data_IF_142346946439
#
_entry.id   IF_142346946439
#
_cell.length_a   1.000
_cell.length_b   1.000
_cell.length_c   1.000
_cell.angle_alpha   90.00
_cell.angle_beta   90.00
_cell.angle_gamma   90.00
#
_symmetry.space_group_name_H-M   'P 1'
#
loop_
_entity.id
_entity.type
_entity.pdbx_description
1 polymer ?
#
# COMPACT_ATOMS: atom_id res chain seq x y z
N UNK A 1 -10.96 9.45 -23.85
CA UNK A 1 -12.06 9.08 -21.99
C UNK A 1 -12.16 10.23 -21.18
N UNK A 2 -11.23 11.24 -20.97
CA UNK A 2 -11.42 12.66 -20.27
C UNK A 2 -12.41 13.23 -20.82
N UNK A 3 -12.54 13.25 -22.19
CA UNK A 3 -13.30 13.92 -23.49
C UNK A 3 -14.55 13.28 -22.95
N UNK A 4 -15.07 12.18 -23.17
CA UNK A 4 -16.25 11.30 -23.07
C UNK A 4 -16.76 11.05 -21.98
N UNK A 5 -16.40 11.39 -21.10
CA UNK A 5 -17.06 11.55 -19.51
C UNK A 5 -16.28 12.91 -18.36
N UNK A 6 -16.95 13.93 -18.99
CA UNK A 6 -16.38 15.11 -18.30
C UNK A 6 -16.80 14.78 -16.64
N UNK A 7 -17.37 13.80 -15.80
CA UNK A 7 -17.84 14.12 -14.64
C UNK A 7 -16.62 12.80 -14.07
N UNK A 8 -15.63 11.65 -14.55
CA UNK A 8 -14.86 11.56 -14.31
C UNK A 8 -13.63 11.89 -12.97
N UNK A 9 -13.77 11.26 -12.08
CA UNK A 9 -12.79 11.84 -10.59
C UNK A 9 -11.61 11.30 -10.84
N UNK A 10 -11.80 10.13 -10.94
CA UNK A 10 -10.50 9.28 -10.63
C UNK A 10 -11.14 8.03 -11.36
N UNK A 11 -9.11 7.60 -11.60
CA UNK A 11 -9.44 6.15 -12.38
C UNK A 11 -9.25 5.46 -11.19
N UNK A 12 -8.90 3.70 -11.37
CA UNK A 12 -8.32 2.87 -10.57
C UNK A 12 -7.72 2.02 -11.41
N UNK A 13 -6.44 1.38 -10.96
CA UNK A 13 -6.44 0.60 -11.54
C UNK A 13 -6.24 -0.65 -10.78
N UNK A 14 -6.76 -1.72 -11.07
CA UNK A 14 -6.68 -2.66 -10.53
C UNK A 14 -5.95 -4.29 -11.23
N UNK A 15 -5.27 -4.99 -10.49
CA UNK A 15 -4.87 -6.15 -11.16
C UNK A 15 -4.36 -6.93 -10.08
N UNK A 16 -4.06 -8.22 -10.66
CA UNK A 16 -3.34 -9.24 -9.55
C UNK A 16 -1.73 -10.08 -9.81
N UNK A 17 -1.40 -9.43 -8.56
CA UNK A 17 0.65 -9.25 -8.85
C UNK A 17 1.12 -10.50 -8.05
N UNK A 18 2.05 -11.48 -8.48
CA UNK A 18 2.96 -12.05 -7.14
C UNK A 18 4.04 -11.07 -6.64
N UNK A 19 3.82 -11.19 -4.98
CA UNK A 19 4.17 -11.11 -3.71
C UNK A 19 5.74 -11.53 -3.96
N UNK A 20 6.48 -10.34 -3.02
CA UNK A 20 7.61 -11.29 -2.55
C UNK A 20 8.04 -10.90 -1.08
N UNK A 21 7.76 -11.99 -0.41
CA UNK A 21 7.75 -12.27 1.28
C UNK A 21 8.86 -11.94 1.57
N UNK A 22 9.43 -10.95 2.71
CA UNK A 22 10.49 -10.50 3.02
C UNK A 22 10.36 -11.05 4.77
N UNK A 23 11.36 -11.13 5.46
CA UNK A 23 11.56 -11.07 6.94
C UNK A 23 11.14 -9.81 7.29
N UNK A 24 10.58 -8.85 7.09
CA UNK A 24 10.29 -7.29 6.98
C UNK A 24 9.09 -7.41 6.38
N UNK A 25 8.58 -7.84 5.25
CA UNK A 25 7.37 -8.25 4.97
C UNK A 25 7.02 -9.32 4.59
N UNK A 26 5.64 -9.38 6.06
CA UNK A 26 5.14 -10.48 5.84
C UNK A 26 3.93 -10.75 4.80
N UNK A 27 3.85 -11.29 3.29
CA UNK A 27 2.69 -10.77 2.02
C UNK A 27 2.24 -12.32 1.84
N UNK A 28 1.41 -12.68 2.30
CA UNK A 28 0.72 -13.64 2.05
C UNK A 28 -0.92 -13.54 0.78
N UNK A 29 -1.03 -14.91 0.32
CA UNK A 29 -2.05 -15.04 -0.52
C UNK A 29 -3.49 -14.74 -0.37
N UNK A 30 -4.05 -13.56 -1.02
CA UNK A 30 -5.58 -13.05 -0.37
C UNK A 30 -5.16 -11.23 0.19
N UNK A 31 -3.69 -11.27 0.34
CA UNK A 31 -3.43 -9.90 0.70
C UNK A 31 -3.96 -8.84 -0.35
N UNK A 32 -4.27 -7.35 0.07
CA UNK A 32 -4.86 -6.53 -0.82
C UNK A 32 -4.16 -5.38 -0.92
N UNK A 33 -2.69 -5.43 -2.08
CA UNK A 33 -1.79 -3.75 -1.54
C UNK A 33 -2.56 -2.72 -2.42
N UNK A 34 -2.59 -1.69 -1.23
CA UNK A 34 -2.81 -0.73 -1.72
C UNK A 34 -1.08 0.40 -1.94
N UNK A 35 -1.54 1.11 -3.35
CA UNK A 35 -0.26 1.89 -3.09
C UNK A 35 -0.01 3.28 -2.79
N UNK A 36 0.55 3.77 -1.99
CA UNK A 36 1.05 4.37 -1.05
C UNK A 36 2.56 5.34 -1.11
N UNK A 37 2.12 6.82 -1.69
CA UNK A 37 3.34 7.77 -1.74
C UNK A 37 4.41 7.45 -0.71
N UNK A 38 5.24 7.09 -0.81
CA UNK A 38 6.37 7.04 0.13
C UNK A 38 7.66 8.08 -0.25
N UNK A 39 8.26 9.02 0.11
CA UNK A 39 8.73 10.36 0.06
C UNK A 39 8.97 10.78 -1.74
N UNK A 40 10.06 10.42 -2.28
CA UNK A 40 9.61 10.63 -3.62
C UNK A 40 8.79 9.75 -4.54
N UNK A 41 8.26 8.92 -4.06
CA UNK A 41 7.94 7.61 -5.05
C UNK A 41 6.17 7.75 -4.85
N UNK A 42 5.64 8.22 -6.22
CA UNK A 42 4.15 7.96 -6.18
C UNK A 42 3.23 6.99 -5.68
N UNK A 43 3.58 6.07 -5.09
CA UNK A 43 3.23 4.81 -4.66
C UNK A 43 3.53 3.45 -5.51
N UNK A 44 3.81 3.68 -6.88
CA UNK A 44 4.25 2.59 -7.66
C UNK A 44 5.96 2.95 -8.30
N UNK A 45 6.66 2.50 -8.55
CA UNK A 45 7.95 2.26 -9.55
C UNK A 45 7.75 1.33 -10.37
N UNK A 46 7.69 1.74 -11.57
CA UNK A 46 8.20 0.73 -12.65
C UNK A 46 9.52 0.45 -13.21
N UNK A 47 9.93 -0.76 -12.44
CA UNK A 47 11.72 -1.55 -12.41
C UNK A 47 11.72 -1.49 -13.98
N UNK A 48 11.24 -1.70 -15.26
CA UNK A 48 11.48 -1.85 -16.25
C UNK A 48 12.02 -0.59 -16.67
N UNK A 49 11.32 1.00 -16.73
CA UNK A 49 11.58 1.71 -17.01
C UNK A 49 12.85 2.86 -16.16
N UNK A 50 13.87 2.73 -16.44
CA UNK A 50 14.85 3.52 -16.12
C UNK A 50 16.32 4.01 -17.23
N UNK A 51 17.21 5.14 -16.13
CA UNK A 51 18.18 5.90 -17.52
C UNK A 51 18.93 5.04 -16.79
N UNK A 52 20.43 4.27 -17.62
CA UNK A 52 21.47 4.15 -17.33
C UNK A 52 22.10 5.67 -17.47
N UNK A 53 22.51 5.79 -16.45
CA UNK A 53 23.22 6.69 -15.59
C UNK A 53 24.37 6.44 -16.53
N UNK A 54 25.33 7.97 -17.06
CA UNK A 54 27.24 7.89 -17.32
C UNK A 54 28.10 6.85 -16.74
N UNK A 55 28.04 6.85 -15.40
CA UNK A 55 28.73 6.12 -14.10
C UNK A 55 28.03 4.49 -14.36
N UNK A 56 27.23 4.07 -14.97
CA UNK A 56 26.66 2.86 -15.25
C UNK A 56 25.38 2.30 -14.41
N UNK A 57 24.93 3.32 -13.08
CA UNK A 57 23.75 2.73 -12.85
C UNK A 57 22.73 3.26 -13.15
N UNK A 58 21.77 2.59 -13.04
CA UNK A 58 20.63 2.24 -13.57
C UNK A 58 19.73 3.08 -12.54
N UNK A 59 18.89 4.10 -13.08
CA UNK A 59 17.82 4.71 -12.34
C UNK A 59 16.50 4.33 -12.82
N UNK A 60 15.60 3.64 -11.57
CA UNK A 60 14.02 3.63 -11.71
C UNK A 60 13.28 5.56 -12.15
N UNK A 61 13.08 5.15 -13.60
CA UNK A 61 12.55 7.17 -13.63
C UNK A 61 11.04 7.09 -14.03
N UNK A 62 10.38 5.70 -14.04
CA UNK A 62 9.05 5.78 -14.18
C UNK A 62 8.17 5.92 -12.80
N UNK A 63 7.82 6.71 -12.04
CA UNK A 63 7.02 6.94 -11.49
C UNK A 63 5.14 6.98 -11.76
N UNK A 64 4.33 6.04 -10.86
CA UNK A 64 2.60 6.72 -11.38
C UNK A 64 2.62 8.04 -10.25
N UNK A 65 1.80 8.98 -10.83
CA UNK A 65 1.74 9.96 -10.05
C UNK A 65 1.44 9.89 -8.73
N UNK A 66 0.65 10.18 -7.57
CA UNK A 66 0.46 9.94 -6.69
C UNK A 66 -1.09 10.08 -6.71
N UNK A 67 -1.50 9.33 -5.80
CA UNK A 67 -3.30 9.44 -5.78
C UNK A 67 -3.42 10.97 -5.11
N UNK A 68 -4.64 11.70 -5.73
CA UNK A 68 -5.26 12.40 -4.94
C UNK A 68 -5.73 12.25 -3.30
N UNK A 69 -5.55 13.49 -2.58
CA UNK A 69 -5.70 13.82 -0.99
C UNK A 69 -6.75 12.92 -0.61
N UNK A 70 -7.78 12.71 -1.59
CA UNK A 70 -9.26 12.36 -0.86
C UNK A 70 -9.21 10.72 -0.33
N UNK A 71 -8.34 10.36 -1.47
CA UNK A 71 -7.81 8.56 -1.29
C UNK A 71 -7.03 8.33 -0.75
N UNK A 72 -5.75 9.28 -0.44
CA UNK A 72 -4.87 9.21 0.52
C UNK A 72 -5.38 9.34 2.28
N UNK A 73 -6.23 10.21 2.21
CA UNK A 73 -6.96 10.43 3.42
C UNK A 73 -7.93 9.21 4.17
N UNK A 74 -8.59 8.62 2.86
CA UNK A 74 -9.52 6.89 2.52
C UNK A 74 -7.97 6.21 3.42
N UNK A 75 -7.09 6.20 2.66
CA UNK A 75 -6.12 4.88 3.33
C UNK A 75 -5.59 5.02 4.26
N UNK A 76 -5.39 6.38 5.08
CA UNK A 76 -4.79 6.84 6.21
C UNK A 76 -5.74 6.30 7.60
N UNK A 77 -7.51 6.84 6.89
CA UNK A 77 -8.75 5.77 7.77
C UNK A 77 -8.76 4.48 8.13
N UNK A 78 -8.53 3.86 6.81
CA UNK A 78 -8.06 2.43 7.25
C UNK A 78 -7.36 1.89 7.73
N UNK A 79 -6.01 2.55 7.72
CA UNK A 79 -4.96 1.86 8.54
C UNK A 79 -5.22 2.31 10.12
N UNK A 80 -5.43 3.37 10.49
CA UNK A 80 -5.85 4.04 11.66
C UNK A 80 -7.22 2.51 12.18
N UNK A 81 -7.98 2.26 11.55
CA UNK A 81 -9.22 1.10 11.64
C UNK A 81 -8.60 -0.05 11.95
N UNK A 82 -7.80 -0.46 11.04
CA UNK A 82 -6.99 -1.78 11.50
C UNK A 82 -6.19 -1.54 12.51
N UNK A 83 -5.01 -0.58 13.36
CA UNK A 83 -4.67 -0.75 14.09
C UNK A 83 -5.36 -0.52 15.01
N UNK A 84 -6.64 0.32 15.13
CA UNK A 84 -7.86 -0.70 16.31
C UNK A 84 -8.40 -1.60 16.24
N UNK A 85 -8.62 -2.32 15.72
CA UNK A 85 -9.03 -3.73 15.56
C UNK A 85 -7.70 -4.78 16.01
N UNK A 86 -6.45 -4.68 15.38
CA UNK A 86 -5.60 -5.29 16.04
C UNK A 86 -5.42 -4.65 17.54
N UNK A 87 -5.23 -4.00 18.20
CA UNK A 87 -5.02 -3.54 18.97
C UNK A 87 -5.88 -3.98 20.50
N UNK A 88 -7.69 -4.14 19.14
CA UNK A 88 -9.00 -4.61 20.20
C UNK A 88 -8.88 -6.13 20.65
N UNK A 89 -8.22 -6.82 19.32
CA UNK A 89 -7.69 -8.45 19.49
C UNK A 89 -7.09 -8.59 20.77
N UNK A 90 -5.59 -7.78 20.42
CA UNK A 90 -4.62 -8.26 21.13
C UNK A 90 -5.41 -8.05 23.08
N UNK A 91 -5.89 -7.02 23.42
CA UNK A 91 -6.61 -6.92 24.44
C UNK A 91 -7.10 -7.79 25.21
N UNK A 92 -8.45 -8.38 23.96
CA UNK A 92 -9.16 -9.08 24.42
C UNK A 92 -8.49 -10.99 24.59
N UNK A 93 -7.64 -10.91 23.63
CA UNK A 93 -6.38 -12.16 23.88
C UNK A 93 -5.75 -11.81 25.06
N UNK A 94 -5.12 -10.92 25.70
CA UNK A 94 -4.79 -10.47 26.99
C UNK A 94 -5.67 -11.00 28.12
N UNK A 95 -6.56 -10.24 28.18
CA UNK A 95 -7.14 -10.67 29.18
C UNK A 95 -7.50 -12.14 29.65
N UNK A 96 -7.43 -12.93 28.34
CA UNK A 96 -8.18 -14.44 28.88
C UNK A 96 -6.94 -15.50 29.59
N UNK A 97 -5.73 -15.09 28.65
CA UNK A 97 -4.20 -16.01 29.27
C UNK A 97 -4.14 -15.52 31.10
N UNK A 98 -4.97 -14.78 31.62
CA UNK A 98 -4.79 -14.49 33.04
C UNK A 98 -5.77 -15.08 33.84
N UNK A 99 -6.67 -15.56 33.82
CA UNK A 99 -8.00 -16.41 34.17
C UNK A 99 -7.51 -17.83 34.28
N UNK A 100 -7.11 -18.11 33.68
CA UNK A 100 -6.69 -19.78 33.67
C UNK A 100 -5.50 -20.52 34.38
N UNK A 101 -5.05 -19.81 35.69
CA UNK A 101 -4.19 -20.18 36.71
C UNK A 101 -5.03 -20.14 38.16
N UNK A 102 -6.29 -20.43 38.17
CA UNK A 102 -6.48 -21.04 39.44
C UNK A 102 -7.14 -22.45 39.87
#
# INVERSE_FOLDING_TARGET
MLSTFPNLRFILMIGIGGGVPSRDHDIRLGDIVVSKPTGRYGGMVQYDMGKSMSSGEFRPTGMLNKPPQILLTCIAKLEATELKIQSATSRHCARRVGKEEL
#
